data_IF_949976398578
#
_entry.id   IF_949976398578
#
_cell.length_a   1.000
_cell.length_b   1.000
_cell.length_c   1.000
_cell.angle_alpha   90.00
_cell.angle_beta   90.00
_cell.angle_gamma   90.00
#
_symmetry.space_group_name_H-M   'P 1'
#
loop_
_entity.id
_entity.type
_entity.pdbx_description
1 polymer ?
#
# COMPACT_ATOMS: atom_id res chain seq x y z
N UNK A 1 8.25 -22.93 3.15
CA UNK A 1 7.87 -23.75 1.47
C UNK A 1 6.54 -23.70 1.16
N UNK A 2 6.00 -24.24 2.21
CA UNK A 2 4.61 -24.83 1.82
C UNK A 2 3.15 -23.55 2.16
N UNK A 3 3.79 -22.71 3.19
CA UNK A 3 3.35 -21.70 3.81
C UNK A 3 3.16 -20.78 2.68
N UNK A 4 4.43 -20.21 2.32
CA UNK A 4 4.79 -19.14 1.33
C UNK A 4 4.40 -19.36 0.53
N UNK A 5 4.16 -20.16 -0.70
CA UNK A 5 3.66 -20.58 -2.11
C UNK A 5 2.07 -20.18 -1.27
N UNK A 6 1.56 -20.62 -0.09
CA UNK A 6 -0.01 -20.56 -0.36
C UNK A 6 -0.08 -18.74 -0.06
N UNK A 7 0.82 -18.30 0.73
CA UNK A 7 0.73 -16.80 0.96
C UNK A 7 1.17 -16.11 -0.80
N UNK A 8 2.30 -16.56 -1.37
CA UNK A 8 1.93 -15.91 -2.66
C UNK A 8 0.60 -16.41 -3.29
N UNK A 9 0.13 -17.04 -3.43
CA UNK A 9 -0.66 -17.80 -4.06
C UNK A 9 -2.21 -16.80 -3.20
N UNK A 10 -2.11 -16.10 -2.54
CA UNK A 10 -3.45 -15.20 -1.83
C UNK A 10 -3.23 -13.77 -2.04
N UNK A 11 -1.93 -13.30 -2.33
CA UNK A 11 -1.21 -12.32 -2.64
C UNK A 11 -1.84 -11.58 -3.84
N UNK A 12 -1.58 -12.85 -4.98
CA UNK A 12 -1.45 -12.91 -6.22
C UNK A 12 -3.08 -12.31 -6.63
N UNK A 13 -3.81 -13.53 -5.45
CA UNK A 13 -5.56 -13.42 -5.32
C UNK A 13 -5.66 -11.84 -5.59
N UNK A 14 -5.48 -11.57 -4.25
CA UNK A 14 -5.90 -10.19 -4.17
C UNK A 14 -5.22 -8.92 -5.36
N UNK A 15 -4.32 -9.00 -5.91
CA UNK A 15 -3.69 -8.49 -6.83
C UNK A 15 -4.44 -8.19 -8.45
N UNK A 16 -4.93 -9.50 -8.59
CA UNK A 16 -6.13 -9.86 -9.89
C UNK A 16 -7.47 -9.84 -9.51
N UNK A 17 -7.84 -9.47 -8.48
CA UNK A 17 -8.97 -9.42 -7.87
C UNK A 17 -10.05 -7.79 -8.37
N UNK A 18 -11.14 -7.38 -8.30
CA UNK A 18 -11.84 -6.94 -9.12
C UNK A 18 -11.72 -5.29 -8.63
N UNK A 19 -11.96 -5.31 -6.96
CA UNK A 19 -11.48 -3.76 -6.27
C UNK A 19 -9.63 -3.50 -6.76
N UNK A 20 -9.27 -4.27 -6.83
CA UNK A 20 -7.90 -3.90 -7.07
C UNK A 20 -7.34 -3.29 -8.74
N UNK A 21 -8.33 -3.54 -9.77
CA UNK A 21 -8.54 -3.41 -10.81
C UNK A 21 -8.85 -2.26 -11.53
N UNK A 22 -10.24 -1.66 -10.24
CA UNK A 22 -11.16 -0.38 -10.54
C UNK A 22 -10.09 0.57 -9.48
N UNK A 23 -8.68 0.68 -8.93
CA UNK A 23 -7.83 1.47 -8.00
C UNK A 23 -7.52 2.59 -9.54
N UNK A 24 -7.59 3.71 -9.03
CA UNK A 24 -7.35 5.07 -9.89
C UNK A 24 -6.73 5.99 -9.56
N UNK A 25 -5.71 6.77 -9.06
CA UNK A 25 -5.65 7.61 -8.60
C UNK A 25 -4.55 8.42 -9.11
N UNK A 26 -3.88 9.65 -8.69
CA UNK A 26 -2.91 10.30 -8.40
C UNK A 26 -2.41 11.00 -7.25
N UNK A 27 -1.77 10.72 -6.35
CA UNK A 27 -1.36 11.38 -4.82
C UNK A 27 0.40 11.79 -4.92
N UNK A 28 0.40 12.92 -4.76
CA UNK A 28 2.13 13.47 -4.62
C UNK A 28 2.82 13.18 -5.56
N UNK A 29 1.92 13.28 -7.00
CA UNK A 29 2.28 13.10 -8.22
C UNK A 29 2.61 11.62 -8.62
N UNK A 30 2.61 10.64 -7.70
CA UNK A 30 2.41 9.01 -7.76
C UNK A 30 1.15 8.69 -8.27
N UNK A 31 1.12 8.31 -9.56
CA UNK A 31 -0.23 7.49 -9.96
C UNK A 31 -0.08 5.93 -10.00
N UNK A 32 -1.35 5.63 -9.45
CA UNK A 32 -1.87 4.10 -8.62
C UNK A 32 -3.44 3.75 -9.71
N UNK A 33 -2.78 2.86 -10.49
CA UNK A 33 -4.14 2.38 -11.20
C UNK A 33 -4.04 0.90 -11.12
N UNK A 34 -5.31 0.21 -11.75
CA UNK A 34 -5.86 -0.80 -11.34
C UNK A 34 -4.70 -1.79 -12.31
N UNK A 35 -3.93 -1.46 -13.83
CA UNK A 35 -2.60 -2.11 -14.10
C UNK A 35 -1.27 -2.42 -13.17
N UNK A 36 -1.12 -1.59 -12.59
CA UNK A 36 -0.11 -1.52 -12.02
C UNK A 36 -0.10 -2.91 -10.42
N UNK A 37 -1.06 -2.99 -10.15
CA UNK A 37 -1.27 -4.37 -9.34
C UNK A 37 -1.19 -5.79 -10.33
N UNK A 38 -1.82 -5.72 -11.77
CA UNK A 38 -1.39 -6.80 -12.13
C UNK A 38 0.26 -6.65 -12.79
N UNK A 39 1.08 -5.60 -12.87
CA UNK A 39 1.94 -5.71 -13.38
C UNK A 39 3.11 -6.10 -12.39
N UNK A 40 2.93 -5.76 -10.65
CA UNK A 40 3.16 -6.33 -9.39
C UNK A 40 2.56 -7.90 -9.60
N UNK A 41 1.99 -8.02 -9.94
CA UNK A 41 1.44 -9.49 -9.71
C UNK A 41 2.31 -10.41 -10.86
N UNK A 42 2.82 -9.82 -11.94
CA UNK A 42 3.63 -10.47 -12.86
C UNK A 42 5.24 -10.50 -12.42
N UNK A 43 5.74 -9.43 -11.81
CA UNK A 43 6.93 -9.51 -11.12
C UNK A 43 7.00 -10.21 -9.78
N UNK A 44 6.07 -10.72 -9.22
CA UNK A 44 6.03 -11.61 -8.27
C UNK A 44 5.51 -12.91 -8.65
N UNK A 45 5.29 -13.27 -9.80
CA UNK A 45 5.10 -14.45 -10.48
C UNK A 45 6.91 -15.07 -11.28
N UNK A 46 7.33 -13.93 -11.22
CA UNK A 46 8.77 -14.32 -12.00
C UNK A 46 9.93 -14.10 -10.82
N UNK A 47 9.39 -14.20 -9.56
CA UNK A 47 10.41 -14.05 -8.34
C UNK A 47 11.26 -12.70 -8.37
N UNK A 48 10.85 -11.84 -9.01
CA UNK A 48 11.21 -10.47 -9.14
C UNK A 48 10.92 -9.97 -7.52
N UNK A 49 9.95 -9.78 -7.02
CA UNK A 49 9.06 -9.60 -6.04
C UNK A 49 8.75 -10.85 -5.46
N UNK A 50 9.34 -11.19 -3.92
CA UNK A 50 9.47 -12.15 -3.29
C UNK A 50 8.70 -12.00 -1.89
N UNK A 51 8.10 -13.46 -1.54
CA UNK A 51 6.85 -13.06 -0.93
C UNK A 51 7.32 -13.88 0.35
N UNK A 52 7.52 -13.59 1.79
CA UNK A 52 8.15 -14.01 2.97
C UNK A 52 7.14 -13.81 4.49
N UNK A 53 7.04 -14.60 5.33
CA UNK A 53 6.38 -14.55 6.61
C UNK A 53 7.76 -13.84 7.56
N UNK A 54 7.22 -12.80 8.47
CA UNK A 54 7.67 -12.51 9.59
C UNK A 54 8.36 -11.12 8.93
N UNK A 55 7.82 -9.64 9.64
CA UNK A 55 8.17 -8.48 9.60
C UNK A 55 9.33 -8.08 10.33
N UNK A 56 10.34 -7.82 10.02
CA UNK A 56 11.41 -7.02 10.30
C UNK A 56 11.43 -6.63 11.98
N UNK A 57 10.45 -5.59 11.80
CA UNK A 57 9.76 -3.71 13.09
C UNK A 57 8.63 -4.84 13.77
N UNK A 58 8.47 -6.17 13.56
CA UNK A 58 6.78 -6.37 14.52
C UNK A 58 5.49 -6.04 13.89
N UNK A 59 5.52 -5.18 12.51
CA UNK A 59 4.67 -4.71 11.78
C UNK A 59 3.70 -5.77 11.03
N UNK A 60 2.60 -6.18 10.99
CA UNK A 60 1.63 -6.84 10.12
C UNK A 60 2.11 -7.28 8.79
N UNK A 61 2.83 -6.22 8.01
CA UNK A 61 2.89 -5.64 7.06
C UNK A 61 3.75 -4.99 6.68
N UNK A 62 5.13 -5.49 5.74
CA UNK A 62 6.02 -4.38 5.32
C UNK A 62 6.70 -5.14 3.75
N UNK A 63 6.82 -3.91 3.08
CA UNK A 63 7.58 -3.60 1.68
C UNK A 63 8.90 -3.52 2.36
N UNK A 64 9.84 -4.10 1.89
CA UNK A 64 11.49 -4.36 1.84
C UNK A 64 11.97 -3.99 0.64
N UNK A 65 12.09 -2.54 0.52
CA UNK A 65 12.85 -1.92 -0.98
C UNK A 65 14.58 -2.47 -1.23
N UNK A 66 14.92 -3.34 -0.83
CA UNK A 66 16.20 -3.60 -0.45
C UNK A 66 16.49 -4.80 -1.11
N UNK A 67 15.29 -5.58 -0.67
CA UNK A 67 15.43 -7.23 -0.62
C UNK A 67 14.13 -7.64 -1.79
N UNK A 68 13.48 -6.83 -2.32
CA UNK A 68 12.22 -6.66 -3.16
C UNK A 68 11.19 -7.51 -2.24
N UNK A 69 11.23 -7.87 -1.12
CA UNK A 69 10.57 -8.70 0.00
C UNK A 69 8.95 -7.77 0.31
N UNK A 70 7.86 -8.90 0.22
CA UNK A 70 6.63 -8.29 1.12
C UNK A 70 6.91 -9.96 1.89
N UNK A 71 6.82 -8.91 3.41
CA UNK A 71 7.07 -9.42 4.20
C UNK A 71 5.81 -9.45 5.31
N UNK A 72 4.90 -10.47 5.76
CA UNK A 72 3.75 -10.57 6.09
C UNK A 72 3.96 -10.65 7.53
N UNK A 73 3.70 -10.64 8.74
CA UNK A 73 3.93 -11.44 10.40
C UNK A 73 3.22 -12.17 10.54
N UNK A 74 1.77 -12.85 10.55
CA UNK A 74 1.33 -13.56 11.18
C UNK A 74 1.66 -14.97 10.18
N UNK A 75 2.29 -16.28 10.82
CA UNK A 75 2.02 -17.29 10.38
C UNK A 75 0.69 -18.23 9.85
N UNK A 76 0.21 -17.07 10.26
CA UNK A 76 -2.04 -18.03 10.30
C UNK A 76 -2.28 -18.09 9.26
N UNK A 77 -2.85 -19.54 8.49
CA UNK A 77 -3.68 -19.17 7.61
C UNK A 77 -4.72 -18.36 7.32
N UNK A 78 -5.27 -18.30 7.89
CA UNK A 78 -6.69 -17.29 8.34
C UNK A 78 -6.16 -15.65 8.03
N UNK A 79 -4.74 -15.22 8.28
CA UNK A 79 -4.69 -14.04 8.12
C UNK A 79 -5.62 -13.36 6.81
N UNK A 80 -4.86 -14.18 5.85
CA UNK A 80 -5.42 -13.90 4.34
C UNK A 80 -7.31 -14.04 4.20
N UNK A 81 -7.83 -14.25 5.43
CA UNK A 81 -9.42 -14.68 5.08
C UNK A 81 -10.12 -13.44 5.13
N UNK A 82 -9.41 -11.97 6.02
CA UNK A 82 -10.43 -10.96 6.78
C UNK A 82 -9.86 -9.91 5.18
N UNK A 83 -10.99 -9.19 5.30
CA UNK A 83 -10.80 -8.11 4.35
C UNK A 83 -9.96 -7.02 5.06
N UNK A 84 -9.69 -6.93 6.55
CA UNK A 84 -8.14 -6.20 6.73
C UNK A 84 -7.28 -6.56 6.03
N UNK A 85 -6.70 -7.59 6.62
CA UNK A 85 -5.68 -8.37 5.70
C UNK A 85 -5.10 -8.30 4.31
N UNK A 86 -6.33 -8.44 3.53
CA UNK A 86 -6.64 -8.35 2.25
C UNK A 86 -6.01 -6.58 1.56
N UNK A 87 -7.17 -5.87 2.64
CA UNK A 87 -6.40 -5.05 2.27
C UNK A 87 -5.15 -3.83 2.80
N UNK A 88 -4.14 -5.04 3.75
CA UNK A 88 -3.06 -4.78 4.53
C UNK A 88 -2.06 -5.10 2.97
N UNK A 89 -2.91 -6.29 2.29
CA UNK A 89 -1.81 -7.07 1.23
C UNK A 89 -1.36 -5.48 0.71
N UNK A 90 -2.36 -4.97 -0.14
CA UNK A 90 -3.10 -4.03 -1.09
C UNK A 90 -2.01 -2.37 -0.59
N UNK A 91 -1.55 -2.15 0.91
CA UNK A 91 -0.94 -0.98 1.08
C UNK A 91 0.12 -1.72 1.32
N UNK A 92 0.99 -2.82 1.46
CA UNK A 92 2.61 -3.15 1.18
C UNK A 92 2.46 -3.34 -0.75
N UNK A 93 1.43 -3.56 -1.25
CA UNK A 93 2.17 -3.71 -2.38
C UNK A 93 1.47 -2.55 -3.57
N UNK A 94 1.12 -1.45 -2.97
CA UNK A 94 1.16 -0.04 -2.85
C UNK A 94 2.67 0.52 -3.07
N UNK A 95 3.49 -0.12 -2.14
CA UNK A 95 4.77 0.50 -1.95
C UNK A 95 5.45 -0.12 -2.45
N UNK A 96 5.58 -1.20 -3.12
CA UNK A 96 6.58 -1.79 -3.89
C UNK A 96 6.06 -1.62 -5.74
N UNK A 97 4.86 -1.27 -6.01
CA UNK A 97 4.45 -0.42 -7.06
C UNK A 97 5.07 0.89 -7.11
N UNK A 98 5.26 1.50 -6.11
CA UNK A 98 5.71 3.17 -6.52
C UNK A 98 7.16 2.87 -6.38
N UNK A 99 7.61 1.77 -5.70
CA UNK A 99 9.41 1.65 -6.08
C UNK A 99 9.56 0.80 -7.56
N UNK A 100 8.53 0.36 -8.01
CA UNK A 100 8.93 -0.40 -9.52
C UNK A 100 8.77 0.79 -10.49
N UNK A 101 7.81 1.63 -10.38
CA UNK A 101 7.30 2.66 -11.23
C UNK A 101 8.10 3.84 -11.38
N UNK A 102 9.00 3.65 -10.20
CA UNK A 102 9.79 5.54 -9.88
C UNK A 102 10.85 4.91 -9.59
N UNK A 103 11.83 3.98 -10.77
CA UNK A 103 13.30 3.79 -10.12
C UNK A 103 14.25 5.05 -9.82
N UNK A 104 15.12 4.76 -8.70
CA UNK A 104 15.67 6.16 -8.73
C UNK A 104 15.09 7.45 -8.20
N UNK A 105 14.06 7.65 -7.89
CA UNK A 105 13.10 8.65 -7.62
C UNK A 105 13.02 8.82 -6.02
N UNK A 106 13.46 10.15 -5.76
CA UNK A 106 12.98 10.18 -4.39
C UNK A 106 11.49 10.69 -3.98
N UNK A 107 11.07 9.99 -3.12
CA UNK A 107 9.85 10.00 -2.96
C UNK A 107 9.80 10.38 -1.19
N UNK A 108 8.52 11.41 -0.81
CA UNK A 108 8.77 11.84 1.02
C UNK A 108 7.78 10.70 1.70
N UNK A 109 8.43 9.88 2.44
CA UNK A 109 7.84 9.20 3.01
C UNK A 109 6.36 8.98 3.33
N UNK A 110 5.90 10.11 3.89
CA UNK A 110 4.58 10.85 4.47
C UNK A 110 4.24 10.86 2.99
N UNK A 111 4.33 11.10 1.94
CA UNK A 111 3.62 10.80 0.52
C UNK A 111 3.53 9.49 -0.01
N UNK A 112 4.76 8.86 0.27
CA UNK A 112 4.25 7.06 0.30
C UNK A 112 3.40 6.44 0.63
N UNK A 113 3.62 6.81 2.24
CA UNK A 113 2.37 6.27 3.25
C UNK A 113 1.08 6.67 2.95
N UNK A 114 0.97 7.56 2.69
CA UNK A 114 -0.48 8.37 2.38
C UNK A 114 -1.06 7.92 0.97
N UNK A 115 -0.77 7.62 0.34
CA UNK A 115 -0.08 6.91 -1.12
C UNK A 115 -0.77 4.99 -1.03
N UNK A 116 -0.18 4.37 0.08
CA UNK A 116 -0.68 3.15 0.50
C UNK A 116 -1.63 3.22 1.27
N UNK A 117 -2.33 4.06 1.97
CA UNK A 117 -3.32 4.09 2.90
C UNK A 117 -4.52 4.85 1.66
N UNK A 118 -4.35 5.48 0.91
CA UNK A 118 -5.24 5.48 0.43
C UNK A 118 -5.63 4.38 -0.93
N UNK A 119 -4.95 4.08 -1.40
CA UNK A 119 -4.98 2.64 -1.74
C UNK A 119 -5.76 1.48 -1.15
N UNK A 120 -5.34 1.39 0.09
CA UNK A 120 -6.20 0.18 0.74
C UNK A 120 -7.36 0.63 0.69
N UNK A 121 -7.51 2.53 1.72
CA UNK A 121 -9.19 2.73 1.93
C UNK A 121 -10.05 2.66 0.97
N UNK A 122 -9.80 2.50 -0.42
CA UNK A 122 -10.03 2.27 -2.05
C UNK A 122 -10.46 1.14 -2.02
N UNK A 123 -9.72 -0.11 -1.42
CA UNK A 123 -9.95 -1.44 -1.66
C UNK A 123 -10.99 -1.89 -0.64
N UNK A 124 -11.15 -1.57 0.69
CA UNK A 124 -11.77 -1.41 1.88
C UNK A 124 -13.26 -1.06 1.23
N UNK A 125 -13.62 0.12 0.68
CA UNK A 125 -14.73 0.48 0.64
C UNK A 125 -14.92 -0.04 -0.86
N UNK A 126 -14.43 -0.92 -1.88
CA UNK A 126 -15.01 -1.46 -2.92
C UNK A 126 -15.37 -2.99 -2.62
N UNK A 127 -14.48 -3.24 -1.52
CA UNK A 127 -15.06 -5.09 -0.85
C UNK A 127 -16.62 -4.74 -0.61
N UNK A 128 -16.83 -3.99 0.15
CA UNK A 128 -17.86 -3.57 1.17
C UNK A 128 -17.45 -3.39 2.34
N UNK A 129 -16.49 -3.46 2.74
CA UNK A 129 -15.58 -3.73 4.70
C UNK A 129 -16.34 -2.32 5.38
N UNK A 130 -16.84 -2.96 6.33
CA UNK A 130 -17.48 -2.23 7.35
C UNK A 130 -16.07 -1.41 7.42
N UNK A 131 -16.69 0.20 8.01
CA UNK A 131 -15.08 1.02 8.28
C UNK A 131 -15.72 1.76 9.25
N UNK A 132 -14.88 2.53 10.43
CA UNK A 132 -15.28 3.34 11.15
C UNK A 132 -14.64 4.75 10.93
N UNK A 133 -15.59 5.55 10.59
CA UNK A 133 -15.45 7.00 10.05
C UNK A 133 -15.06 8.12 11.01
N UNK A 134 -14.32 8.00 12.01
CA UNK A 134 -13.80 8.67 13.55
C UNK A 134 -12.59 9.23 13.01
N UNK A 135 -12.83 10.42 13.26
CA UNK A 135 -11.29 11.56 13.34
C UNK A 135 -11.04 11.94 12.16
N UNK A 136 -10.22 13.02 12.04
CA UNK A 136 -10.23 13.76 11.19
C UNK A 136 -9.04 13.03 9.75
N UNK A 137 -8.34 12.22 10.05
CA UNK A 137 -7.96 11.65 9.60
C UNK A 137 -8.57 10.43 8.67
N UNK A 138 -9.36 9.60 9.30
CA UNK A 138 -10.30 8.95 8.70
C UNK A 138 -10.91 9.38 7.64
N UNK A 139 -11.55 10.26 8.57
CA UNK A 139 -12.37 10.83 7.64
C UNK A 139 -12.37 11.74 5.99
N UNK A 140 -10.55 12.37 6.29
CA UNK A 140 -10.24 12.70 5.23
C UNK A 140 -9.76 11.40 4.10
N UNK A 141 -9.37 10.44 4.58
CA UNK A 141 -8.96 9.43 3.94
C UNK A 141 -10.52 8.62 2.92
N UNK A 142 -11.78 8.30 3.74
CA UNK A 142 -12.65 8.31 3.50
C UNK A 142 -13.32 8.85 1.83
N UNK A 143 -12.86 10.83 1.92
CA UNK A 143 -13.58 11.24 1.50
C UNK A 143 -12.65 11.41 -0.01
N UNK A 144 -11.45 11.30 0.34
CA UNK A 144 -10.02 11.26 -1.35
C UNK A 144 -10.23 9.82 -1.66
N UNK A 145 -10.78 8.91 -0.89
CA UNK A 145 -11.07 7.48 -1.56
C UNK A 145 -12.56 7.26 -2.22
N UNK A 146 -13.18 7.90 -1.77
CA UNK A 146 -14.73 7.66 -2.40
C UNK A 146 -14.74 9.19 -3.85
N UNK A 147 -14.35 10.11 -3.52
CA UNK A 147 -14.04 10.19 -4.59
C UNK A 147 -13.28 9.94 -5.87
N UNK A 148 -11.87 8.97 -5.50
CA UNK A 148 -11.37 8.39 -6.37
C UNK A 148 -12.11 7.33 -7.05
N UNK A 149 -12.92 6.91 -6.34
CA UNK A 149 -13.79 5.63 -6.84
C UNK A 149 -15.04 6.40 -7.72
N UNK A 150 -15.66 7.39 -7.23
CA UNK A 150 -16.57 7.69 -8.44
C UNK A 150 -15.89 8.67 -9.50
N UNK A 151 -14.46 8.88 -9.23
CA UNK A 151 -13.73 9.50 -10.65
C UNK A 151 -13.61 7.93 -11.48
N UNK A 152 -12.81 7.46 -11.19
CA UNK A 152 -12.85 6.14 -11.72
C UNK A 152 -13.63 5.26 -12.44
N UNK A 153 -15.60 5.36 -12.39
CA UNK A 153 -16.46 5.69 -12.95
C UNK A 153 -16.54 6.09 -14.51
N UNK A 154 -15.75 7.20 -14.27
CA UNK A 154 -16.47 8.76 -15.55
C UNK A 154 -14.91 8.86 -16.47
N UNK A 155 -13.91 7.94 -16.32
CA UNK A 155 -13.08 7.37 -17.16
C UNK A 155 -11.94 7.89 -17.04
N UNK A 156 -11.33 8.84 -15.11
CA UNK A 156 -10.06 8.90 -15.25
C UNK A 156 -10.02 8.70 -13.55
N UNK A 157 -8.34 8.79 -13.83
CA UNK A 157 -7.95 9.08 -12.23
C UNK A 157 -8.30 10.12 -11.50
N UNK A 158 -8.80 10.32 -9.99
CA UNK A 158 -9.02 11.56 -9.75
C UNK A 158 -7.19 11.95 -8.96
N UNK A 159 -7.05 13.02 -9.10
CA UNK A 159 -5.69 14.06 -8.83
C UNK A 159 -6.23 14.54 -7.23
N UNK A 160 -6.01 13.66 -6.31
CA UNK A 160 -5.49 13.67 -5.07
C UNK A 160 -5.29 15.70 -4.49
N UNK A 161 -6.13 16.61 -4.08
CA UNK A 161 -5.90 17.83 -3.54
C UNK A 161 -4.10 17.54 -3.22
N UNK A 162 -3.34 18.23 -2.92
CA UNK A 162 -2.08 18.44 -2.63
C UNK A 162 -1.98 18.35 -0.93
N UNK A 163 -3.20 19.38 -0.09
CA UNK A 163 -4.17 19.79 1.06
C UNK A 163 -4.37 18.69 1.43
N UNK A 164 -5.06 17.66 1.05
CA UNK A 164 -5.41 16.31 1.39
C UNK A 164 -4.36 15.47 1.75
N UNK A 165 -3.07 15.34 0.98
CA UNK A 165 -1.88 14.74 0.85
C UNK A 165 -1.44 14.53 2.48
N UNK A 166 -1.02 16.39 2.30
CA UNK A 166 -0.08 16.50 3.63
C UNK A 166 -0.96 16.64 4.74
N UNK A 167 -2.11 15.92 5.14
CA UNK A 167 -2.93 16.22 6.37
C UNK A 167 -2.87 14.74 6.75
N UNK A 168 -3.17 13.71 5.59
CA UNK A 168 -2.90 12.23 5.66
C UNK A 168 -1.45 11.85 6.20
N UNK A 169 -0.34 12.32 5.42
CA UNK A 169 0.61 12.16 5.48
C UNK A 169 1.32 12.92 6.58
N UNK A 170 1.22 14.10 7.26
CA UNK A 170 1.09 14.53 8.36
C UNK A 170 0.69 14.05 9.57
N UNK A 171 -0.49 13.39 9.25
CA UNK A 171 -1.10 12.31 10.57
C UNK A 171 0.14 11.14 10.73
N UNK A 172 0.44 10.69 9.42
CA UNK A 172 1.49 9.67 9.89
C UNK A 172 2.88 9.57 10.13
N UNK A 173 3.49 10.41 10.05
CA UNK A 173 4.62 11.24 10.20
C UNK A 173 4.39 11.33 11.75
N UNK A 174 3.77 12.18 12.01
CA UNK A 174 3.70 12.76 13.87
C UNK A 174 3.37 11.00 14.47
N UNK A 175 2.91 9.86 13.90
CA UNK A 175 2.90 8.98 14.59
C UNK A 175 3.96 8.04 14.50
N UNK A 176 4.84 7.77 13.47
CA UNK A 176 6.27 7.58 12.75
C UNK A 176 6.90 7.95 13.76
N UNK A 177 7.14 9.43 14.20
CA UNK A 177 8.40 10.20 14.65
C UNK A 177 8.03 9.78 16.02
N UNK A 178 6.92 9.90 16.73
CA UNK A 178 6.40 9.38 18.31
C UNK A 178 7.76 7.76 18.17
N UNK A 179 6.79 7.10 17.36
CA UNK A 179 7.42 5.45 17.37
C UNK A 179 8.71 5.47 17.48
N UNK A 180 9.92 6.20 16.33
CA UNK A 180 10.93 5.96 16.15
C UNK A 180 11.84 6.82 17.10
N UNK A 181 11.09 7.23 18.09
CA UNK A 181 11.77 8.54 19.03
C UNK A 181 11.93 7.50 20.60
N UNK A 182 10.38 6.69 20.47
CA UNK A 182 10.56 5.30 21.65
C UNK A 182 11.41 4.63 21.47
N UNK A 183 12.01 4.32 20.04
CA UNK A 183 13.19 3.03 19.74
C UNK A 183 14.45 3.34 19.31
N UNK A 184 14.85 4.76 19.99
CA UNK A 184 15.95 5.61 19.93
C UNK A 184 16.47 5.54 18.25
N UNK A 185 15.56 5.47 17.42
CA UNK A 185 15.84 5.66 15.46
C UNK A 185 15.29 7.24 15.44
N UNK A 186 15.79 6.97 14.25
CA UNK A 186 15.57 8.73 13.30
C UNK A 186 15.03 7.53 12.43
N UNK A 187 13.48 8.22 11.70
CA UNK A 187 12.91 7.93 10.55
C UNK A 187 13.25 9.46 9.41
N UNK A 188 13.80 8.79 8.39
CA UNK A 188 14.12 9.35 7.41
C UNK A 188 12.74 10.13 6.36
N UNK A 189 12.67 11.71 6.28
CA UNK A 189 11.66 12.07 5.90
C UNK A 189 11.70 12.02 4.17
N UNK A 190 12.80 10.94 3.36
CA UNK A 190 12.83 10.93 2.03
C UNK A 190 13.40 9.51 1.85
N UNK A 191 12.75 8.54 0.87
CA UNK A 191 13.15 7.36 0.49
C UNK A 191 13.48 7.44 -0.92
N UNK A 192 14.52 6.84 -1.14
CA UNK A 192 14.95 6.89 -2.18
C UNK A 192 14.35 5.28 -3.13
N UNK A 193 13.83 5.51 -4.19
CA UNK A 193 13.19 4.14 -4.34
C UNK A 193 14.58 3.09 -5.58
N UNK A 194 14.85 2.14 -5.04
CA UNK A 194 15.85 1.03 -5.51
C UNK A 194 15.49 0.40 -7.04
N UNK A 195 13.76 0.57 -7.42
CA UNK A 195 13.43 0.21 -8.16
C UNK A 195 13.85 -1.45 -8.73
N UNK A 196 12.60 -1.84 -8.77
CA UNK A 196 12.53 -3.74 -9.17
C UNK A 196 12.98 -4.38 -10.06
N UNK A 197 14.21 -5.01 -10.13
CA UNK A 197 14.38 -5.87 -11.85
C UNK A 197 13.45 -6.31 -12.30
N UNK A 198 13.41 -6.27 -13.65
CA UNK A 198 12.29 -7.03 -14.64
C UNK A 198 12.83 -8.39 -14.72
#
# INVERSE_FOLDING_TARGET
>A
MFDEFMLRVKVLDVLNSTPCRKIAFVCAGMSIMGYHYSYLAELINRCSVDIQFGSSDGANGQYDDKTDTLRFGRRDAGFYATGESRALIVHECTHAIIDATHPGGIVRRADNEATAWIAETIYRMLTGEKMTKTGAFYESLYDVAGKSIEAAKTGGPFVIDPRAVSLIGGTLRAGDEVRAKAAGKMVPDQEKMSGIPY
#
